data_IF_994232763104
#
_entry.id   IF_994232763104
#
_cell.length_a   1.000
_cell.length_b   1.000
_cell.length_c   1.000
_cell.angle_alpha   90.00
_cell.angle_beta   90.00
_cell.angle_gamma   90.00
#
_symmetry.space_group_name_H-M   'P 1'
#
loop_
_entity.id
_entity.type
_entity.pdbx_description
1 polymer ?
#
# COMPACT_ATOMS: atom_id res chain seq x y z
N UNK A 1 -26.43 1.28 -28.04
CA UNK A 1 -26.40 2.08 -26.46
C UNK A 1 -24.82 1.81 -26.04
N UNK A 2 -24.84 0.14 -25.97
CA UNK A 2 -23.34 -0.16 -25.20
C UNK A 2 -22.36 0.70 -25.62
N UNK A 3 -21.99 0.80 -27.12
CA UNK A 3 -20.88 1.54 -27.60
C UNK A 3 -20.61 2.87 -26.57
N UNK A 4 -21.33 3.40 -26.28
CA UNK A 4 -21.50 4.67 -25.68
C UNK A 4 -20.84 4.76 -24.56
N UNK A 5 -21.50 3.44 -23.67
CA UNK A 5 -21.12 3.15 -22.07
C UNK A 5 -19.38 2.77 -21.89
N UNK A 6 -19.54 2.00 -23.14
CA UNK A 6 -17.50 1.78 -23.17
C UNK A 6 -16.73 2.77 -23.33
N UNK A 7 -17.35 3.92 -24.06
CA UNK A 7 -16.41 5.00 -24.31
C UNK A 7 -15.74 5.79 -23.14
N UNK A 8 -16.45 5.74 -22.15
CA UNK A 8 -16.24 6.17 -20.94
C UNK A 8 -14.88 5.97 -19.72
N UNK A 9 -13.91 6.71 -19.70
CA UNK A 9 -13.12 5.82 -18.92
C UNK A 9 -13.15 5.25 -17.46
N UNK A 10 -12.48 4.24 -17.31
CA UNK A 10 -12.85 3.99 -16.06
C UNK A 10 -11.69 4.84 -15.07
N UNK A 11 -12.34 4.49 -13.57
CA UNK A 11 -12.00 5.39 -12.57
C UNK A 11 -10.78 4.76 -12.27
N UNK A 12 -9.51 5.42 -12.56
CA UNK A 12 -8.07 5.09 -11.47
C UNK A 12 -7.69 5.43 -10.60
N UNK A 13 -7.42 4.61 -9.04
CA UNK A 13 -6.78 5.49 -7.98
C UNK A 13 -5.68 5.43 -8.47
N UNK A 14 -5.21 6.18 -7.38
CA UNK A 14 -3.82 7.43 -7.40
C UNK A 14 -2.68 6.57 -7.32
N UNK A 15 -2.70 5.51 -6.19
CA UNK A 15 -2.45 4.27 -5.43
C UNK A 15 -2.58 3.29 -6.17
N UNK A 16 -2.77 2.60 -7.40
CA UNK A 16 -3.16 1.76 -7.71
C UNK A 16 -1.45 1.01 -8.64
N UNK A 17 -0.97 0.21 -8.80
CA UNK A 17 -0.24 -0.14 -9.03
C UNK A 17 -0.24 -0.16 -10.87
N UNK A 18 1.09 0.41 -11.54
CA UNK A 18 0.57 0.14 -13.37
C UNK A 18 -0.05 -1.28 -13.92
N UNK A 19 0.96 -2.57 -13.11
CA UNK A 19 0.53 -3.51 -13.54
C UNK A 19 -0.59 -3.84 -13.20
N UNK A 20 -1.31 -3.50 -11.99
CA UNK A 20 -3.25 -3.98 -11.48
C UNK A 20 -3.77 -3.21 -12.80
N UNK A 21 -3.23 -1.82 -12.62
CA UNK A 21 -4.27 -0.84 -14.05
C UNK A 21 -3.98 -1.63 -14.92
N UNK A 22 -2.93 -1.89 -15.76
CA UNK A 22 -2.63 -3.04 -16.75
C UNK A 22 -3.73 -3.88 -16.91
N UNK A 23 -3.67 -4.72 -15.89
CA UNK A 23 -4.74 -5.86 -16.23
C UNK A 23 -5.95 -5.46 -15.98
N UNK A 24 -6.57 -4.09 -15.30
CA UNK A 24 -7.65 -4.35 -15.75
C UNK A 24 -8.53 -3.08 -17.06
N UNK A 25 -7.11 -2.67 -17.58
CA UNK A 25 -6.97 -1.88 -18.91
C UNK A 25 -7.34 -3.07 -19.81
N UNK A 26 -6.43 -3.76 -20.02
CA UNK A 26 -6.86 -5.17 -20.79
C UNK A 26 -7.77 -5.86 -20.98
N UNK A 27 -8.55 -6.24 -19.69
CA UNK A 27 -9.87 -6.75 -19.58
C UNK A 27 -11.21 -5.37 -20.43
N UNK A 28 -10.84 -4.30 -19.99
CA UNK A 28 -11.78 -3.05 -20.07
C UNK A 28 -11.76 -3.43 -22.14
N UNK A 29 -10.16 -3.02 -22.35
CA UNK A 29 -10.25 -2.62 -23.81
C UNK A 29 -10.78 -4.09 -24.51
N UNK A 30 -10.56 -4.99 -23.79
CA UNK A 30 -11.57 -6.51 -24.73
C UNK A 30 -12.84 -6.61 -25.04
N UNK A 31 -13.18 -5.95 -23.62
CA UNK A 31 -14.53 -5.67 -23.80
C UNK A 31 -15.47 -4.76 -24.98
N UNK A 32 -14.60 -3.69 -24.95
CA UNK A 32 -14.83 -2.49 -26.38
C UNK A 32 -14.45 -3.26 -27.24
N UNK A 33 -13.83 -3.95 -27.65
CA UNK A 33 -12.97 -4.63 -29.24
C UNK A 33 -14.14 -5.61 -29.28
N UNK A 34 -14.56 -6.46 -28.43
CA UNK A 34 -15.93 -7.26 -28.45
C UNK A 34 -17.09 -6.65 -28.49
N UNK A 35 -17.31 -5.13 -28.40
CA UNK A 35 -18.50 -4.68 -28.54
C UNK A 35 -18.49 -3.80 -30.08
N UNK A 36 -17.45 -3.31 -30.12
CA UNK A 36 -17.01 -2.89 -31.69
C UNK A 36 -17.79 -3.86 -32.91
N UNK A 37 -16.89 -5.09 -32.87
CA UNK A 37 -17.35 -6.64 -33.67
C UNK A 37 -19.10 -6.76 -33.69
N UNK A 38 -19.61 -6.32 -32.35
CA UNK A 38 -20.96 -6.98 -31.76
C UNK A 38 -20.83 -8.45 -32.23
N UNK A 39 -19.70 -9.19 -31.47
CA UNK A 39 -19.79 -10.52 -30.92
C UNK A 39 -20.21 -10.89 -29.54
N UNK A 40 -21.95 -11.16 -29.53
CA UNK A 40 -22.72 -10.79 -28.41
C UNK A 40 -22.14 -12.13 -27.11
N UNK A 41 -21.54 -13.61 -27.71
CA UNK A 41 -20.98 -14.27 -26.76
C UNK A 41 -19.82 -13.95 -25.96
N UNK A 42 -19.26 -13.31 -26.88
CA UNK A 42 -17.81 -12.43 -26.29
C UNK A 42 -17.48 -11.15 -25.54
N UNK A 43 -19.19 -10.33 -25.59
CA UNK A 43 -19.34 -9.25 -24.71
C UNK A 43 -19.67 -9.66 -23.15
N UNK A 44 -20.67 -10.72 -23.43
CA UNK A 44 -20.97 -11.63 -22.23
C UNK A 44 -19.54 -11.97 -21.76
N UNK A 45 -18.94 -12.95 -22.40
CA UNK A 45 -17.36 -13.25 -21.66
C UNK A 45 -16.46 -12.07 -20.86
N UNK A 46 -16.43 -11.20 -21.46
CA UNK A 46 -15.53 -9.88 -21.47
C UNK A 46 -16.15 -9.28 -20.11
N UNK A 47 -17.33 -8.91 -20.51
CA UNK A 47 -17.81 -8.66 -18.79
C UNK A 47 -18.02 -9.11 -17.68
N UNK A 48 -18.02 -10.73 -17.82
CA UNK A 48 -17.38 -11.24 -16.21
C UNK A 48 -16.06 -11.05 -16.06
N UNK A 49 -14.98 -11.34 -17.42
CA UNK A 49 -13.28 -11.32 -17.09
C UNK A 49 -13.31 -9.79 -16.50
N UNK A 50 -13.76 -8.46 -17.04
CA UNK A 50 -13.52 -7.37 -16.73
C UNK A 50 -13.70 -7.36 -15.04
N UNK A 51 -15.40 -8.18 -14.70
CA UNK A 51 -15.40 -7.70 -13.11
C UNK A 51 -14.38 -8.62 -12.17
N UNK A 52 -13.97 -9.64 -12.98
CA UNK A 52 -13.05 -10.32 -12.34
C UNK A 52 -11.64 -10.19 -12.15
N UNK A 53 -11.11 -9.93 -13.08
CA UNK A 53 -9.70 -8.95 -13.37
C UNK A 53 -9.92 -7.63 -12.01
N UNK A 54 -10.63 -6.65 -12.06
CA UNK A 54 -10.76 -5.83 -10.90
C UNK A 54 -11.16 -6.08 -9.56
N UNK A 55 -11.83 -7.48 -9.70
CA UNK A 55 -11.91 -8.27 -7.87
C UNK A 55 -10.45 -8.74 -7.33
N UNK A 56 -9.46 -9.61 -8.75
CA UNK A 56 -8.11 -9.96 -8.32
C UNK A 56 -7.51 -9.03 -7.91
N UNK A 57 -7.27 -8.12 -8.54
CA UNK A 57 -6.46 -6.85 -8.56
C UNK A 57 -7.00 -5.69 -6.98
N UNK A 58 -8.29 -5.29 -7.31
CA UNK A 58 -8.38 -4.73 -5.65
C UNK A 58 -8.22 -5.83 -4.31
N UNK A 59 -8.25 -7.03 -4.67
CA UNK A 59 -7.60 -8.11 -3.53
C UNK A 59 -6.21 -8.10 -3.48
N UNK A 60 -5.23 -7.69 -4.49
CA UNK A 60 -4.02 -8.18 -4.17
C UNK A 60 -3.47 -6.70 -4.16
N UNK A 61 -4.38 -5.31 -4.41
CA UNK A 61 -3.53 -4.25 -3.66
C UNK A 61 -4.16 -4.04 -2.32
N UNK A 62 -5.10 -5.06 -1.68
CA UNK A 62 -5.45 -4.71 -0.33
C UNK A 62 -4.57 -6.06 0.57
N UNK A 63 -3.10 -6.38 -0.08
CA UNK A 63 -2.50 -7.31 0.71
C UNK A 63 -3.03 -8.71 0.67
N UNK A 64 -4.38 -8.89 -0.15
CA UNK A 64 -5.15 -10.17 0.18
C UNK A 64 -5.24 -10.96 -0.99
N UNK A 65 -4.32 -11.53 -1.73
CA UNK A 65 -4.27 -11.72 -3.03
C UNK A 65 -5.16 -13.10 -3.24
N UNK A 66 -5.90 -13.27 -4.14
CA UNK A 66 -6.60 -14.63 -4.15
C UNK A 66 -5.94 -15.79 -5.22
N UNK A 67 -5.95 -16.93 -4.62
CA UNK A 67 -5.23 -17.90 -5.43
C UNK A 67 -6.19 -18.60 -6.87
N UNK A 68 -4.83 -18.40 -7.82
CA UNK A 68 -5.25 -18.91 -9.37
C UNK A 68 -6.39 -19.53 -9.33
N UNK A 69 -6.35 -20.46 -8.65
CA UNK A 69 -8.02 -21.41 -9.08
C UNK A 69 -9.03 -21.17 -7.76
N UNK A 70 -9.18 -19.72 -7.46
CA UNK A 70 -10.10 -19.38 -6.58
C UNK A 70 -11.44 -18.98 -7.14
N UNK A 71 -12.53 -19.93 -7.01
CA UNK A 71 -14.13 -19.49 -7.79
C UNK A 71 -14.28 -17.72 -7.67
N UNK A 72 -15.36 -17.48 -8.94
CA UNK A 72 -15.40 -15.92 -9.71
C UNK A 72 -15.77 -15.53 -8.02
N UNK A 73 -17.27 -16.23 -7.77
CA UNK A 73 -17.97 -15.97 -6.11
C UNK A 73 -17.40 -15.72 -5.37
N UNK A 74 -16.40 -16.46 -5.12
CA UNK A 74 -15.35 -16.22 -4.03
C UNK A 74 -14.66 -15.06 -4.04
N UNK A 75 -14.31 -15.04 -5.42
CA UNK A 75 -12.93 -13.73 -5.72
C UNK A 75 -13.95 -12.16 -5.42
N UNK A 76 -15.09 -12.52 -5.84
CA UNK A 76 -15.66 -11.65 -6.12
C UNK A 76 -16.53 -10.84 -4.77
N UNK A 77 -16.85 -11.63 -3.99
CA UNK A 77 -16.89 -11.32 -2.44
C UNK A 77 -16.30 -11.41 -1.81
N UNK A 78 -14.91 -11.53 -2.04
CA UNK A 78 -13.81 -10.97 -0.92
C UNK A 78 -13.59 -9.57 -1.26
N UNK A 79 -13.30 -9.38 -2.58
CA UNK A 79 -13.03 -8.20 -3.60
C UNK A 79 -14.47 -7.26 -2.72
N UNK A 80 -15.66 -7.38 -2.76
CA UNK A 80 -16.53 -6.15 -2.33
C UNK A 80 -16.57 -6.25 -1.09
N UNK A 81 -16.20 -7.21 0.13
CA UNK A 81 -15.86 -6.89 1.33
C UNK A 81 -14.39 -6.35 1.69
N UNK A 82 -13.72 -6.41 0.68
CA UNK A 82 -12.25 -5.63 1.01
C UNK A 82 -12.53 -3.91 0.55
N UNK A 83 -13.52 -3.79 -0.37
CA UNK A 83 -13.62 -2.22 -0.59
C UNK A 83 -14.69 -1.90 0.00
N UNK A 84 -15.89 -2.46 0.97
CA UNK A 84 -17.34 -2.04 0.91
C UNK A 84 -16.80 -1.21 2.25
N UNK A 85 -16.01 -1.87 3.50
CA UNK A 85 -15.86 -1.44 4.77
C UNK A 85 -14.95 -0.37 4.49
N UNK A 86 -14.50 0.50 3.50
CA UNK A 86 -13.17 1.07 4.07
C UNK A 86 -13.85 2.48 4.31
N UNK A 87 -13.48 2.92 5.90
CA UNK A 87 -14.31 3.84 6.36
C UNK A 87 -12.85 5.18 5.41
N UNK A 88 -13.79 6.25 4.71
CA UNK A 88 -12.96 6.96 4.50
C UNK A 88 -13.86 7.88 5.42
N UNK A 89 -12.89 9.32 5.70
CA UNK A 89 -13.66 10.70 6.62
C UNK A 89 -14.79 10.93 5.90
N UNK A 90 -15.26 10.69 4.52
CA UNK A 90 -16.70 11.30 4.38
C UNK A 90 -17.69 9.59 4.17
N UNK A 91 -17.78 9.17 4.73
CA UNK A 91 -18.02 7.72 4.65
C UNK A 91 -18.44 6.53 5.99
N UNK A 92 -19.47 6.97 6.92
CA UNK A 92 -19.48 6.66 8.35
C UNK A 92 -20.23 4.75 7.88
N UNK A 93 -20.05 4.27 8.86
CA UNK A 93 -20.23 3.15 9.41
C UNK A 93 -21.64 2.26 8.89
N UNK A 94 -22.50 2.78 8.89
CA UNK A 94 -23.89 2.65 8.99
C UNK A 94 -24.72 3.67 7.75
N UNK A 95 -23.79 3.91 6.71
CA UNK A 95 -24.64 4.44 5.67
C UNK A 95 -25.84 3.99 4.72
N UNK A 96 -26.77 4.62 4.40
CA UNK A 96 -27.69 3.61 3.34
C UNK A 96 -27.41 3.76 2.40
N UNK A 97 -26.23 4.34 2.25
CA UNK A 97 -25.65 3.96 0.22
C UNK A 97 -24.91 2.70 0.31
N UNK A 98 -24.98 1.86 1.37
CA UNK A 98 -24.10 0.85 1.30
C UNK A 98 -25.03 -0.64 0.52
N UNK A 99 -26.38 0.19 0.85
CA UNK A 99 -27.03 -1.19 -0.39
C UNK A 99 -27.15 -0.77 -1.52
N UNK A 100 -26.81 -0.12 -2.30
CA UNK A 100 -26.92 0.26 -3.66
C UNK A 100 -25.11 -0.57 -4.34
N UNK A 101 -24.27 -0.71 -3.94
CA UNK A 101 -23.23 -1.44 -3.98
C UNK A 101 -23.42 -2.91 -4.01
N UNK A 102 -24.28 -3.12 -2.93
CA UNK A 102 -24.92 -5.18 -2.56
C UNK A 102 -25.49 -5.25 -3.88
N UNK A 103 -26.28 -4.06 -4.24
CA UNK A 103 -26.74 -4.54 -5.50
C UNK A 103 -26.30 -4.75 -6.57
N UNK A 104 -25.31 -3.86 -7.14
CA UNK A 104 -24.44 -3.86 -7.82
C UNK A 104 -23.42 -5.35 -8.01
N UNK A 105 -23.19 -5.83 -6.68
CA UNK A 105 -22.30 -7.30 -6.24
C UNK A 105 -23.26 -8.18 -6.98
N UNK A 106 -24.50 -8.05 -6.56
CA UNK A 106 -25.59 -9.02 -7.25
C UNK A 106 -25.39 -8.98 -8.56
N UNK A 107 -26.01 -7.98 -9.21
CA UNK A 107 -25.74 -8.27 -11.20
C UNK A 107 -24.49 -8.19 -11.50
N UNK A 108 -23.48 -8.20 -10.92
CA UNK A 108 -21.65 -8.93 -11.65
C UNK A 108 -22.01 -10.10 -11.45
N UNK A 109 -22.36 -11.17 -9.81
CA UNK A 109 -22.16 -12.28 -9.70
C UNK A 109 -23.36 -13.26 -10.63
N UNK A 110 -24.30 -12.53 -10.99
CA UNK A 110 -25.00 -13.15 -12.05
C UNK A 110 -24.44 -13.66 -13.50
N UNK A 111 -23.43 -12.73 -13.80
CA UNK A 111 -22.56 -12.69 -14.82
C UNK A 111 -21.98 -14.28 -15.02
N UNK A 112 -21.84 -14.85 -14.04
CA UNK A 112 -21.25 -16.34 -14.10
C UNK A 112 -21.97 -16.89 -15.31
N UNK A 113 -23.46 -17.20 -14.24
CA UNK A 113 -24.49 -18.14 -15.27
C UNK A 113 -25.08 -17.60 -16.58
N UNK A 114 -24.76 -16.12 -16.63
CA UNK A 114 -25.17 -15.64 -18.31
C UNK A 114 -24.41 -15.52 -19.28
N UNK A 115 -22.85 -15.77 -18.45
CA UNK A 115 -21.33 -16.30 -19.71
C UNK A 115 -21.57 -17.86 -19.51
N UNK A 116 -22.29 -18.47 -18.69
CA UNK A 116 -22.21 -19.94 -18.69
C UNK A 116 -23.65 -20.51 -19.53
N UNK A 117 -24.55 -19.62 -19.67
CA UNK A 117 -25.50 -19.63 -21.07
C UNK A 117 -25.35 -19.02 -22.31
N UNK A 118 -25.08 -18.06 -22.27
CA UNK A 118 -24.35 -17.06 -23.71
C UNK A 118 -23.41 -16.92 -23.99
N UNK A 119 -22.42 -17.55 -23.09
CA UNK A 119 -21.21 -16.72 -23.33
C UNK A 119 -20.10 -17.71 -24.12
N UNK A 120 -18.72 -17.40 -24.13
CA UNK A 120 -17.13 -18.10 -24.98
C UNK A 120 -17.09 -19.25 -23.94
N UNK A 121 -16.03 -19.73 -24.29
CA UNK A 121 -15.14 -20.55 -23.69
C UNK A 121 -15.58 -22.34 -22.48
N UNK A 122 -16.46 -22.68 -23.43
CA UNK A 122 -16.54 -23.87 -23.78
C UNK A 122 -17.55 -24.10 -25.23
N UNK A 123 -17.08 -25.27 -25.94
CA UNK A 123 -17.72 -25.38 -27.03
C UNK A 123 -19.44 -25.79 -26.79
N UNK A 124 -19.99 -25.54 -27.71
CA UNK A 124 -21.32 -25.42 -27.87
C UNK A 124 -21.91 -26.33 -28.87
N UNK A 125 -23.09 -26.86 -28.57
CA UNK A 125 -23.69 -28.29 -29.45
C UNK A 125 -24.72 -27.05 -30.35
N UNK A 126 -25.21 -25.96 -29.96
CA UNK A 126 -26.14 -24.73 -30.34
C UNK A 126 -25.74 -23.39 -29.75
N UNK A 127 -25.62 -22.43 -31.08
CA UNK A 127 -25.55 -21.39 -30.61
C UNK A 127 -26.63 -20.57 -30.25
N UNK A 128 -27.12 -19.80 -29.48
CA UNK A 128 -28.31 -19.36 -28.57
C UNK A 128 -28.14 -18.03 -29.31
N UNK A 129 -29.17 -17.64 -29.92
CA UNK A 129 -30.05 -16.64 -30.07
C UNK A 129 -29.50 -15.75 -28.25
N UNK A 130 -28.80 -14.16 -28.67
CA UNK A 130 -28.31 -13.29 -27.58
C UNK A 130 -29.10 -12.30 -28.08
N UNK A 131 -30.37 -11.31 -27.14
CA UNK A 131 -30.87 -10.51 -27.51
C UNK A 131 -30.30 -9.01 -26.81
N UNK A 132 -30.32 -7.55 -27.59
CA UNK A 132 -29.69 -6.67 -27.04
C UNK A 132 -30.03 -6.88 -25.21
N UNK A 133 -30.80 -7.03 -24.95
CA UNK A 133 -31.32 -6.72 -23.27
C UNK A 133 -30.05 -7.67 -22.27
N UNK A 134 -29.83 -9.14 -23.03
CA UNK A 134 -28.63 -9.78 -22.72
C UNK A 134 -28.07 -9.14 -22.30
N UNK A 135 -27.11 -8.43 -23.75
CA UNK A 135 -25.75 -7.83 -23.81
C UNK A 135 -25.91 -6.29 -23.03
N UNK A 136 -26.53 -6.12 -22.87
CA UNK A 136 -27.18 -4.52 -22.42
C UNK A 136 -26.72 -4.87 -21.17
N UNK A 137 -27.74 -5.97 -20.15
CA UNK A 137 -27.57 -5.81 -18.93
C UNK A 137 -26.44 -6.56 -18.40
N UNK A 138 -25.65 -7.06 -19.12
CA UNK A 138 -24.48 -7.93 -18.78
C UNK A 138 -23.15 -6.50 -18.88
N UNK A 139 -23.54 -5.90 -19.68
CA UNK A 139 -22.64 -4.80 -19.68
C UNK A 139 -22.65 -3.73 -18.89
N UNK A 140 -23.80 -3.34 -18.24
CA UNK A 140 -24.16 -2.55 -17.18
C UNK A 140 -24.03 -3.11 -15.66
N UNK A 141 -24.58 -4.37 -15.82
CA UNK A 141 -24.12 -5.13 -14.38
C UNK A 141 -22.43 -5.38 -14.04
N UNK A 142 -21.71 -5.46 -15.26
CA UNK A 142 -19.96 -4.92 -15.10
C UNK A 142 -20.02 -3.69 -14.80
N UNK A 143 -20.19 -2.67 -15.29
CA UNK A 143 -19.61 -1.74 -15.40
C UNK A 143 -20.18 -0.73 -14.23
N UNK A 144 -21.00 -0.90 -13.61
CA UNK A 144 -21.71 -0.27 -12.18
C UNK A 144 -20.91 -0.59 -11.14
N UNK A 145 -20.37 -1.65 -10.94
CA UNK A 145 -19.80 -2.43 -10.04
C UNK A 145 -18.42 -2.13 -9.95
N UNK A 146 -17.64 -3.06 -11.24
CA UNK A 146 -16.29 -2.03 -11.59
C UNK A 146 -16.05 -0.40 -11.30
N UNK A 147 -17.01 0.38 -11.34
CA UNK A 147 -16.54 1.51 -11.15
C UNK A 147 -16.68 2.02 -9.96
N UNK A 148 -17.95 1.28 -9.12
CA UNK A 148 -18.13 1.41 -7.96
C UNK A 148 -16.52 1.00 -6.96
N UNK A 149 -16.13 -0.33 -7.37
CA UNK A 149 -14.98 -1.05 -7.04
C UNK A 149 -13.91 -0.18 -6.87
N UNK A 150 -12.98 0.65 -8.45
CA UNK A 150 -12.41 1.47 -8.53
C UNK A 150 -12.47 2.52 -7.81
N UNK A 151 -13.33 3.34 -7.79
CA UNK A 151 -13.81 4.48 -6.94
C UNK A 151 -13.26 4.88 -5.82
N UNK A 152 -13.89 3.48 -5.28
CA UNK A 152 -13.58 2.71 -3.65
C UNK A 152 -12.33 2.66 -3.32
N UNK A 153 -11.54 2.03 -4.25
CA UNK A 153 -10.30 1.57 -3.81
C UNK A 153 -9.10 2.89 -4.24
N UNK A 154 -9.63 3.87 -3.94
CA UNK A 154 -9.03 5.03 -3.68
C UNK A 154 -8.60 5.31 -2.20
N UNK A 155 -9.98 5.12 -1.44
CA UNK A 155 -9.99 5.16 0.34
C UNK A 155 -9.19 4.06 0.56
N UNK A 156 -9.41 2.73 0.26
CA UNK A 156 -8.75 1.41 0.50
C UNK A 156 -7.26 1.86 1.08
N UNK A 157 -6.71 2.02 -0.62
CA UNK A 157 -5.58 2.04 -0.92
C UNK A 157 -4.45 3.41 0.26
N UNK A 158 -5.51 4.74 0.20
CA UNK A 158 -5.11 5.79 1.52
C UNK A 158 -4.77 5.15 2.43
N UNK A 159 -5.48 4.16 3.58
CA UNK A 159 -4.99 3.51 4.66
C UNK A 159 -4.16 2.40 4.32
N UNK A 160 -3.82 1.49 3.32
CA UNK A 160 -3.71 0.02 3.41
C UNK A 160 -1.81 0.48 3.95
N UNK A 161 -1.72 -0.42 5.12
CA UNK A 161 -0.79 -0.41 5.31
C UNK A 161 0.59 -1.21 4.26
N UNK A 162 -0.04 -2.23 4.32
CA UNK A 162 1.28 -3.42 3.84
C UNK A 162 1.12 -2.37 1.96
N UNK A 163 0.38 -2.04 1.21
CA UNK A 163 0.86 -1.26 0.21
C UNK A 163 1.56 0.07 0.99
N UNK A 164 1.60 0.62 1.50
CA UNK A 164 2.52 1.92 2.08
C UNK A 164 3.65 1.36 1.86
N UNK A 165 3.94 0.16 3.04
CA UNK A 165 5.36 -0.29 2.93
C UNK A 165 5.79 -0.62 2.17
N UNK A 166 5.20 -1.34 1.22
CA UNK A 166 5.56 -2.19 -0.13
C UNK A 166 6.56 -0.53 -0.81
N UNK A 167 5.13 0.35 -0.81
CA UNK A 167 5.67 1.64 -1.95
C UNK A 167 6.95 2.34 -1.44
N UNK A 168 7.13 2.44 -0.08
CA UNK A 168 8.55 2.78 0.77
C UNK A 168 9.54 2.17 0.63
N UNK A 169 9.32 1.26 0.51
CA UNK A 169 10.61 0.32 0.35
C UNK A 169 11.38 -0.60 -1.01
N UNK A 170 9.79 -0.13 -1.71
CA UNK A 170 10.75 -0.69 -3.35
C UNK A 170 11.44 0.41 -3.91
N UNK A 171 13.07 -0.02 -4.16
CA UNK A 171 13.52 0.76 -5.00
C UNK A 171 13.14 1.34 -6.13
N UNK A 172 12.82 2.43 -6.50
CA UNK A 172 12.20 3.04 -7.64
C UNK A 172 11.00 3.11 -7.47
N UNK A 173 9.97 2.80 -6.44
CA UNK A 173 8.88 3.07 -5.46
C UNK A 173 8.59 4.31 -6.16
N UNK A 174 6.67 4.92 -5.60
CA UNK A 174 6.53 5.55 -5.81
C UNK A 174 6.64 7.01 -5.75
N UNK A 175 6.42 8.13 -6.37
CA UNK A 175 6.81 9.70 -5.42
C UNK A 175 6.25 10.41 -4.53
N UNK A 176 6.80 10.36 -3.15
CA UNK A 176 5.88 11.01 -2.40
C UNK A 176 6.36 12.54 -2.91
N UNK A 177 4.86 13.10 -3.62
CA UNK A 177 5.06 14.52 -2.90
C UNK A 177 4.19 15.24 -1.95
N UNK A 178 5.35 16.51 -1.64
CA UNK A 178 4.12 17.25 -0.26
C UNK A 178 2.98 16.78 0.15
N UNK A 179 2.82 16.74 1.14
CA UNK A 179 1.36 15.82 1.83
C UNK A 179 0.87 14.34 1.40
N UNK A 180 1.43 13.77 0.29
CA UNK A 180 0.98 12.43 -0.11
C UNK A 180 1.38 11.19 1.07
N UNK A 181 2.37 11.84 2.19
CA UNK A 181 2.68 10.20 2.93
C UNK A 181 2.00 11.15 4.73
N UNK A 182 1.72 11.73 4.59
CA UNK A 182 0.74 12.91 5.64
C UNK A 182 -0.57 12.44 5.77
N UNK A 183 -0.92 12.46 4.16
CA UNK A 183 -2.38 11.67 4.12
C UNK A 183 -2.75 9.98 3.86
N UNK A 184 -1.58 9.49 3.93
CA UNK A 184 -1.26 8.16 3.65
C UNK A 184 -1.57 7.61 5.25
N UNK A 185 -0.45 8.28 6.16
CA UNK A 185 -0.14 8.24 7.65
C UNK A 185 -1.39 8.70 8.66
N UNK A 186 -2.01 9.52 8.04
CA UNK A 186 -3.45 9.60 8.59
C UNK A 186 -4.62 8.84 8.77
N UNK A 187 -4.95 8.28 7.40
CA UNK A 187 -5.52 7.10 6.68
C UNK A 187 -5.22 6.07 7.14
N UNK A 188 -4.00 5.41 7.46
CA UNK A 188 -3.90 4.82 7.75
C UNK A 188 -3.87 4.18 9.45
N UNK A 189 -4.51 5.51 10.24
CA UNK A 189 -4.20 5.87 11.90
C UNK A 189 -3.83 5.11 12.78
N UNK A 190 -2.13 5.15 12.64
CA UNK A 190 -1.03 4.66 13.13
C UNK A 190 -1.51 3.96 14.84
N UNK A 191 -1.94 5.13 15.44
CA UNK A 191 -2.04 4.91 16.92
C UNK A 191 -3.67 3.91 16.77
N UNK A 192 -4.22 3.47 16.17
CA UNK A 192 -4.99 2.43 15.88
C UNK A 192 -4.46 0.87 15.49
N UNK A 193 -3.56 0.60 15.20
CA UNK A 193 -2.35 -0.50 14.52
C UNK A 193 -1.74 -1.07 15.24
N UNK A 194 -2.09 -2.53 15.19
CA UNK A 194 -1.57 -3.49 16.58
C UNK A 194 0.58 -3.06 16.19
N UNK A 195 1.41 -3.17 17.48
CA UNK A 195 2.66 -3.13 17.46
C UNK A 195 3.45 -3.50 16.77
N UNK A 196 2.96 -4.77 15.78
CA UNK A 196 3.67 -5.08 14.83
C UNK A 196 3.59 -4.46 13.77
N UNK A 197 1.95 -3.86 13.16
CA UNK A 197 1.73 -3.46 11.90
C UNK A 197 2.40 -1.72 12.05
N UNK A 198 2.51 -0.65 13.24
CA UNK A 198 2.98 0.35 13.98
C UNK A 198 4.65 0.31 13.56
N UNK A 199 5.12 -0.97 14.20
CA UNK A 199 7.08 -0.94 14.30
C UNK A 199 7.48 -1.34 12.22
N UNK A 200 6.40 -2.35 11.94
CA UNK A 200 6.97 -2.50 10.73
C UNK A 200 6.77 -1.22 9.80
N UNK A 201 5.61 -0.35 9.59
CA UNK A 201 5.61 0.82 9.28
C UNK A 201 6.57 2.31 9.38
N UNK A 202 6.87 1.91 10.33
CA UNK A 202 8.35 3.25 10.86
C UNK A 202 9.40 2.31 10.46
N UNK A 203 9.60 0.90 10.42
CA UNK A 203 10.93 0.36 10.03
C UNK A 203 11.02 1.21 8.13
N UNK A 204 9.87 0.80 7.94
CA UNK A 204 9.81 1.61 6.34
C UNK A 204 10.02 2.84 5.78
N UNK A 205 9.58 3.59 6.63
CA UNK A 205 9.42 5.49 6.75
C UNK A 205 10.97 5.37 7.16
N UNK A 206 11.72 5.03 8.11
CA UNK A 206 13.02 5.20 8.54
C UNK A 206 14.12 4.79 7.47
N UNK A 207 13.75 3.68 6.73
CA UNK A 207 14.68 2.87 5.56
C UNK A 207 14.36 4.23 4.17
N UNK A 208 13.28 4.78 4.34
CA UNK A 208 13.34 5.40 3.18
C UNK A 208 13.47 7.04 3.12
N UNK A 209 13.37 7.22 4.30
CA UNK A 209 14.26 8.76 4.98
C UNK A 209 15.77 8.51 5.21
N UNK A 210 16.37 7.85 5.84
CA UNK A 210 17.65 7.62 5.65
C UNK A 210 18.08 7.35 3.83
N UNK A 211 17.38 7.05 2.77
CA UNK A 211 17.99 6.83 1.35
C UNK A 211 17.63 8.77 0.93
N UNK A 212 17.31 10.06 1.64
CA UNK A 212 17.43 11.17 1.21
C UNK A 212 16.04 11.87 0.50
N UNK A 213 14.54 10.90 0.94
CA UNK A 213 13.42 11.34 0.23
C UNK A 213 12.96 12.01 1.13
N UNK A 214 13.16 13.74 1.05
CA UNK A 214 13.32 14.77 1.68
C UNK A 214 11.70 14.63 2.64
N UNK A 215 10.41 14.79 1.90
CA UNK A 215 8.93 14.73 1.80
C UNK A 215 8.86 13.28 2.96
N UNK A 216 9.02 12.25 2.70
CA UNK A 216 9.14 11.32 3.80
C UNK A 216 9.64 11.22 4.98
N UNK A 217 10.68 11.94 5.07
CA UNK A 217 11.64 12.59 6.17
C UNK A 217 10.69 13.42 7.42
N UNK A 218 10.42 14.47 6.09
CA UNK A 218 9.63 15.56 7.23
C UNK A 218 7.99 15.31 7.51
N UNK A 219 7.49 14.58 7.19
CA UNK A 219 6.28 13.86 6.69
C UNK A 219 5.73 12.85 8.01
N UNK A 220 6.99 12.05 7.77
CA UNK A 220 6.96 10.44 8.79
C UNK A 220 8.42 10.75 10.06
N UNK A 221 8.80 11.53 10.16
CA UNK A 221 10.06 12.08 11.28
C UNK A 221 9.42 12.80 11.56
N UNK A 222 9.86 13.98 11.30
CA UNK A 222 9.85 15.32 11.75
C UNK A 222 8.90 15.84 12.45
N UNK A 223 7.79 15.62 11.87
CA UNK A 223 6.07 15.41 11.95
C UNK A 223 6.12 14.86 13.62
N UNK A 224 7.10 13.78 13.91
CA UNK A 224 6.81 12.94 15.18
C UNK A 224 6.93 14.77 16.44
N UNK A 225 7.60 15.27 16.14
CA UNK A 225 8.13 16.65 17.52
C UNK A 225 6.63 17.51 17.61
N UNK A 226 5.85 17.41 16.40
CA UNK A 226 4.60 18.80 16.28
C UNK A 226 3.51 18.09 16.96
N UNK A 227 3.27 16.73 16.95
CA UNK A 227 2.00 16.16 17.95
C UNK A 227 2.63 14.61 18.16
N UNK A 228 3.08 14.96 19.59
CA UNK A 228 3.90 13.44 20.06
C UNK A 228 2.71 12.57 20.50
N UNK A 229 1.52 12.61 20.71
CA UNK A 229 0.32 12.00 20.53
C UNK A 229 -0.25 11.16 19.61
N UNK A 230 -0.05 11.40 18.33
CA UNK A 230 -0.27 11.02 16.95
C UNK A 230 0.71 9.85 16.75
N UNK A 231 2.08 9.43 17.24
CA UNK A 231 3.34 9.02 17.03
C UNK A 231 3.25 7.80 18.06
N UNK A 232 2.90 6.51 17.95
CA UNK A 232 2.88 5.27 18.98
C UNK A 232 4.52 4.72 19.05
N UNK A 233 5.27 4.39 20.64
CA UNK A 233 6.47 4.25 20.52
C UNK A 233 6.79 2.97 20.08
N UNK A 234 6.12 2.02 19.66
CA UNK A 234 6.60 0.92 18.32
C UNK A 234 6.93 1.78 17.15
N UNK A 235 6.28 3.01 16.46
CA UNK A 235 6.44 3.36 15.63
C UNK A 235 7.46 3.80 15.44
N UNK A 236 7.58 4.79 16.45
CA UNK A 236 8.82 5.59 16.52
C UNK A 236 10.37 4.65 16.71
N UNK A 237 10.41 3.63 17.57
CA UNK A 237 11.27 2.66 17.43
C UNK A 237 11.39 1.66 15.96
N UNK A 238 10.63 1.76 15.15
CA UNK A 238 10.46 1.02 14.19
C UNK A 238 11.54 2.08 13.34
N UNK A 239 10.78 3.14 13.02
CA UNK A 239 11.49 4.69 12.48
C UNK A 239 12.78 4.94 12.49
N UNK A 240 13.64 4.56 13.98
CA UNK A 240 14.78 4.43 14.60
C UNK A 240 15.67 3.21 13.86
N UNK A 241 15.14 2.30 14.07
CA UNK A 241 15.47 0.95 13.28
C UNK A 241 16.03 1.37 12.06
N UNK A 242 14.86 1.56 11.40
CA UNK A 242 15.11 1.85 9.41
C UNK A 242 15.97 2.93 9.14
N UNK A 243 16.38 3.64 10.09
CA UNK A 243 17.57 5.10 9.90
C UNK A 243 18.46 4.35 9.63
N UNK A 244 19.33 3.28 10.56
CA UNK A 244 19.98 2.56 10.68
C UNK A 244 20.41 1.10 10.09
N UNK A 245 19.27 0.24 9.79
CA UNK A 245 19.45 -0.78 9.61
C UNK A 245 18.35 -0.63 7.97
N UNK A 246 19.09 -1.37 6.52
CA UNK A 246 18.96 -1.71 5.31
C UNK A 246 18.12 -2.55 5.27
N UNK A 247 16.91 -2.61 4.41
CA UNK A 247 16.09 -3.87 3.66
C UNK A 247 16.97 -5.23 3.74
N UNK A 248 18.31 -5.23 3.42
CA UNK A 248 18.56 -6.06 3.40
C UNK A 248 19.88 -6.67 5.04
N UNK A 249 19.10 -5.87 5.92
CA UNK A 249 19.67 -6.62 7.90
C UNK A 249 21.28 -5.94 7.44
N UNK A 250 21.64 -4.90 6.73
CA UNK A 250 23.17 -4.51 6.66
C UNK A 250 22.52 -2.79 7.77
N UNK A 251 23.49 -2.44 8.41
CA UNK A 251 24.06 -1.35 9.35
C UNK A 251 24.22 -0.56 7.74
N UNK A 252 23.41 0.31 7.55
CA UNK A 252 23.41 1.67 7.00
C UNK A 252 22.89 3.14 7.71
N UNK A 253 23.53 4.16 7.22
CA UNK A 253 23.18 5.24 7.75
C UNK A 253 23.33 6.45 6.45
N UNK A 254 23.00 7.71 6.91
CA UNK A 254 23.16 8.75 6.63
C UNK A 254 23.51 9.71 7.25
N UNK A 255 24.48 10.30 7.01
CA UNK A 255 25.49 10.68 7.87
C UNK A 255 24.44 11.94 9.19
N UNK A 256 24.05 12.84 8.06
CA UNK A 256 23.62 14.08 9.01
C UNK A 256 22.25 14.06 9.35
N UNK A 257 21.33 12.77 8.30
CA UNK A 257 20.16 12.71 8.51
C UNK A 257 19.31 11.63 10.12
N UNK A 258 20.84 10.48 10.27
CA UNK A 258 20.00 9.52 10.78
C UNK A 258 20.00 10.01 11.80
N UNK A 259 21.31 11.05 12.97
CA UNK A 259 21.54 11.36 13.45
C UNK A 259 20.48 12.41 14.01
N UNK A 260 20.15 13.19 13.62
CA UNK A 260 19.43 14.64 13.50
C UNK A 260 17.74 14.14 14.01
N UNK A 261 17.34 12.72 13.18
CA UNK A 261 15.99 11.96 13.11
C UNK A 261 15.61 11.20 14.15
N UNK A 262 17.50 10.35 14.72
CA UNK A 262 17.06 10.22 15.81
C UNK A 262 16.34 11.09 17.40
N UNK A 263 17.33 11.95 17.33
CA UNK A 263 17.18 13.10 18.27
C UNK A 263 15.47 13.07 18.42
N UNK A 264 14.82 13.14 17.58
CA UNK A 264 13.61 13.95 16.66
C UNK A 264 12.54 12.63 17.70
N UNK A 265 12.74 11.20 17.07
CA UNK A 265 12.16 9.99 17.26
C UNK A 265 12.30 9.67 19.04
N UNK A 266 13.22 9.90 19.53
CA UNK A 266 13.76 10.14 21.05
C UNK A 266 12.60 11.25 21.76
N UNK A 267 12.91 12.12 21.75
CA UNK A 267 12.74 13.07 22.18
C UNK A 267 11.53 12.81 23.28
N UNK A 268 10.10 12.58 22.77
CA UNK A 268 9.21 12.58 23.68
C UNK A 268 9.12 10.86 23.68
N UNK A 269 9.71 10.32 23.68
CA UNK A 269 9.73 8.29 23.64
C UNK A 269 9.54 8.13 25.10
N UNK A 270 8.88 7.59 25.89
CA UNK A 270 8.57 7.13 27.42
C UNK A 270 9.99 6.50 27.13
N UNK A 271 10.29 5.69 26.79
CA UNK A 271 11.80 4.89 27.25
C UNK A 271 12.59 4.52 26.18
N UNK A 272 13.65 5.98 25.99
CA UNK A 272 14.36 6.39 25.26
C UNK A 272 15.72 5.51 25.05
N UNK A 273 16.03 5.39 25.99
CA UNK A 273 17.03 4.35 26.44
C UNK A 273 16.84 2.90 25.86
N UNK A 274 15.55 2.82 26.22
CA UNK A 274 15.28 0.94 25.94
C UNK A 274 15.18 0.68 24.10
N UNK A 275 14.73 1.48 23.39
CA UNK A 275 14.70 1.96 22.29
C UNK A 275 16.53 1.69 21.45
N UNK A 276 17.24 2.58 22.18
CA UNK A 276 18.73 2.64 21.45
C UNK A 276 19.24 1.17 21.89
N UNK A 277 18.81 0.14 23.21
CA UNK A 277 19.47 -0.51 23.60
C UNK A 277 18.91 -1.29 22.27
N UNK A 278 17.90 -1.92 22.01
CA UNK A 278 17.16 -2.79 20.80
C UNK A 278 18.01 -1.86 19.81
N UNK A 279 18.16 -0.79 19.21
CA UNK A 279 19.09 -0.51 18.18
C UNK A 279 20.47 -1.45 17.95
N UNK A 280 21.41 -0.68 19.27
CA UNK A 280 22.17 -0.94 19.44
C UNK A 280 22.75 -3.12 19.57
N UNK A 281 21.89 -3.73 19.90
CA UNK A 281 21.50 -5.36 19.42
C UNK A 281 21.68 -5.34 17.59
N UNK A 282 20.40 -4.99 17.51
CA UNK A 282 20.13 -5.05 16.00
C UNK A 282 21.71 -4.89 15.30
N UNK A 283 22.37 -3.39 15.33
CA UNK A 283 23.69 -3.21 15.06
C UNK A 283 24.50 -4.25 15.10
N UNK A 284 24.84 -5.13 16.70
CA UNK A 284 25.72 -6.23 16.48
C UNK A 284 25.93 -7.27 15.97
N UNK A 285 24.38 -7.47 15.60
CA UNK A 285 23.88 -8.69 14.56
C UNK A 285 23.88 -8.31 13.16
N UNK A 286 24.06 -7.33 12.47
CA UNK A 286 23.67 -6.50 11.50
C UNK A 286 25.31 -7.24 10.74
N UNK A 287 25.49 -7.11 9.03
CA UNK A 287 26.62 -7.01 8.11
C UNK A 287 26.61 -5.98 8.03
N UNK A 288 27.39 -5.28 7.73
CA UNK A 288 28.11 -4.09 6.40
C UNK A 288 27.72 -3.30 5.70
N UNK A 289 26.88 -2.34 5.76
CA UNK A 289 26.32 -1.73 3.84
C UNK A 289 27.91 -1.12 3.18
N UNK A 290 28.25 -1.49 1.89
CA UNK A 290 29.33 -1.00 1.45
C UNK A 290 29.62 1.12 1.43
N UNK A 291 27.94 1.11 1.66
CA UNK A 291 27.60 3.12 1.91
C UNK A 291 28.12 3.29 2.80
N UNK A 292 27.85 2.70 3.89
CA UNK A 292 28.04 2.78 5.28
C UNK A 292 29.97 3.18 5.51
N UNK A 293 30.43 1.91 5.11
CA UNK A 293 31.64 1.81 4.98
C UNK A 293 32.42 2.81 4.44
N UNK A 294 32.01 3.33 3.13
CA UNK A 294 32.09 4.97 2.26
C UNK A 294 32.08 6.05 3.36
N UNK A 295 31.01 5.84 4.23
CA UNK A 295 30.89 7.55 5.13
C UNK A 295 30.95 7.31 6.46
N UNK A 296 31.73 5.74 7.24
CA UNK A 296 31.60 5.85 8.35
C UNK A 296 32.06 7.28 9.28
N UNK A 297 32.72 7.63 9.11
CA UNK A 297 33.82 9.08 9.82
C UNK A 297 32.41 9.98 9.64
N UNK A 298 31.90 10.19 8.53
CA UNK A 298 30.72 11.63 8.73
C UNK A 298 29.93 10.70 9.79
N UNK A 299 29.32 9.89 9.42
CA UNK A 299 28.69 9.21 10.35
C UNK A 299 28.53 9.51 11.93
N UNK A 300 29.98 8.69 12.06
CA UNK A 300 30.29 9.15 13.11
C UNK A 300 30.11 10.19 14.23
N UNK A 301 30.94 11.61 13.22
CA UNK A 301 31.00 12.82 13.58
C UNK A 301 29.61 13.27 13.84
N UNK A 302 28.74 13.36 12.81
CA UNK A 302 27.51 13.87 13.04
C UNK A 302 26.62 12.88 14.27
N UNK A 303 26.42 11.90 14.46
CA UNK A 303 26.55 11.19 15.90
C UNK A 303 26.57 11.63 17.41
N UNK A 304 27.78 12.48 17.27
CA UNK A 304 28.38 13.01 17.60
C UNK A 304 28.19 14.15 18.43
N UNK A 305 27.54 14.88 17.19
CA UNK A 305 27.53 16.18 16.64
C UNK A 305 25.92 16.51 17.59
N UNK A 306 25.19 15.18 17.42
CA UNK A 306 23.83 15.13 17.74
C UNK A 306 23.72 14.89 19.51
N UNK A 307 24.36 14.15 19.84
CA UNK A 307 24.65 13.72 20.99
C UNK A 307 23.93 14.54 22.15
N UNK A 308 24.47 15.77 22.23
CA UNK A 308 23.47 16.69 23.30
C UNK A 308 22.02 17.04 23.13
N UNK A 309 21.44 16.52 22.23
CA UNK A 309 19.97 16.34 21.65
C UNK A 309 19.41 14.96 21.53
N UNK A 310 19.86 14.28 22.47
CA UNK A 310 19.38 12.93 22.29
C UNK A 310 18.68 12.93 24.08
N UNK A 311 18.06 12.44 24.46
CA UNK A 311 17.69 12.23 25.92
C UNK A 311 18.48 12.20 26.48
N UNK A 312 18.19 12.48 27.93
CA UNK A 312 19.74 12.45 28.93
C UNK A 312 19.87 11.14 29.37
N UNK A 313 18.45 10.32 29.24
CA UNK A 313 18.82 8.81 30.15
C UNK A 313 19.09 7.93 28.94
N UNK A 314 19.22 8.23 27.75
CA UNK A 314 19.42 7.54 26.72
C UNK A 314 21.12 8.00 26.06
N UNK A 315 21.82 8.66 26.53
CA UNK A 315 22.74 9.02 26.19
C UNK A 315 24.00 8.53 25.99
N UNK A 316 24.32 8.05 27.30
CA UNK A 316 25.26 6.67 27.44
C UNK A 316 24.92 5.40 26.54
N UNK A 317 23.92 4.77 26.24
CA UNK A 317 23.31 3.57 25.13
C UNK A 317 23.93 4.18 23.44
N UNK A 318 23.76 5.65 23.34
CA UNK A 318 23.73 6.74 22.07
C UNK A 318 25.66 6.78 21.81
N UNK A 319 26.15 6.60 23.08
CA UNK A 319 27.86 6.92 23.04
C UNK A 319 28.29 5.46 22.84
N UNK A 320 27.55 4.58 23.28
CA UNK A 320 27.91 3.25 23.24
C UNK A 320 28.44 2.78 21.87
N UNK A 321 27.03 2.91 21.02
CA UNK A 321 26.60 2.73 19.61
C UNK A 321 27.79 3.27 19.08
N UNK A 322 28.08 4.80 18.99
CA UNK A 322 28.86 5.03 18.00
C UNK A 322 30.35 4.57 18.16
N UNK A 323 30.70 4.11 19.95
CA UNK A 323 31.80 3.18 19.83
C UNK A 323 31.89 1.72 19.20
N UNK A 324 30.54 1.11 19.38
CA UNK A 324 30.50 -0.05 18.17
C UNK A 324 30.70 0.31 17.12
N UNK A 325 30.36 1.36 16.12
CA UNK A 325 30.60 1.69 14.62
C UNK A 325 32.15 2.02 14.27
N UNK A 326 32.87 2.77 15.65
CA UNK A 326 34.07 2.74 15.12
C UNK A 326 34.87 1.90 15.23
N UNK A 327 34.60 1.13 16.50
CA UNK A 327 35.57 -0.47 16.41
C UNK A 327 35.43 -0.85 14.95
N UNK A 328 34.40 -0.69 14.11
CA UNK A 328 34.38 -1.76 12.80
C UNK A 328 34.94 -0.67 11.51
N UNK A 329 35.08 1.21 11.90
CA UNK A 329 35.35 1.67 10.95
C UNK A 329 37.16 1.98 10.56
N UNK A 330 37.86 0.78 11.40
CA UNK A 330 39.26 1.02 11.23
C UNK A 330 39.03 -0.31 10.35
N UNK A 331 39.13 -1.24 10.30
CA UNK A 331 39.01 -2.55 9.58
C UNK A 331 38.95 -2.49 7.91
#
# INVERSE_FOLDING_TARGET
MIKKLLTEPLPRAEWLRKEGWAAITDAYERLGRAAETDDRPLIVGCAKELVESVARVALSAAGRPSGDNADYQQVLNAAHKAVEHAVGPELPANHPLRQVPMQARKMADQLRELRNRYGTGHGRAVVHDITDEVVETCVHGALIWTRWTLSRMQTVLMGAVQPLIDDLLLNGGIAFYGGDLTDRLRAANIAQLDEPDQRALGVAVGQRSARETFNVRIEGIEACADDPSGWPPAYREGALQGLFINPDGQVFTYPTRSASSTAILLRDHPHPDKALCELRGLIADASWSIEFSSRANETIEAMEGATSQIPKPAQETWAAIIDDLKQHSVD
#
